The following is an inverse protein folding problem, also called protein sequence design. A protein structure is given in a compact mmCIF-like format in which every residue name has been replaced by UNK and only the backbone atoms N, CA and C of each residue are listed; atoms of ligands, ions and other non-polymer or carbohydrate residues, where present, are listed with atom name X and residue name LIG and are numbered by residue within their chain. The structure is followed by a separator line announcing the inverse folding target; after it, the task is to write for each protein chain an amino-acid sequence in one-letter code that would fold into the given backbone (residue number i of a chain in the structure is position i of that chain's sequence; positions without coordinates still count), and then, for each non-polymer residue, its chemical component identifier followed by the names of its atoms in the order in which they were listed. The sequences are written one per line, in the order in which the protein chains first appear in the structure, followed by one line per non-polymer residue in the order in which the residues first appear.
data_IF_577949940476
#
_entry.id   IF_577949940476
#
_cell.length_a   1.000
_cell.length_b   1.000
_cell.length_c   1.000
_cell.angle_alpha   90.00
_cell.angle_beta   90.00
_cell.angle_gamma   90.00
#
_symmetry.space_group_name_H-M   'P 1'
#
loop_
_entity.id
_entity.type
_entity.pdbx_description
1 polymer ?
#
# COMPACT_ATOMS: atom_id res chain seq x y z
N UNK A 1 4.53 -13.55 -5.32
CA UNK A 1 3.43 -13.84 -5.96
C UNK A 1 2.83 -11.96 -5.75
N UNK A 2 2.20 -12.12 -7.21
CA UNK A 2 1.25 -10.72 -7.38
C UNK A 2 0.21 -10.66 -6.80
N UNK A 3 0.31 -9.89 -6.04
CA UNK A 3 -0.82 -9.24 -4.85
C UNK A 3 -1.61 -8.63 -5.62
N UNK A 4 -3.03 -9.01 -5.25
CA UNK A 4 -4.15 -8.12 -6.25
C UNK A 4 -4.12 -7.13 -5.21
N UNK A 5 -4.84 -6.10 -6.28
CA UNK A 5 -5.02 -4.55 -5.69
C UNK A 5 -6.04 -4.99 -4.33
N UNK A 6 -6.74 -5.75 -4.30
CA UNK A 6 -7.41 -6.34 -2.97
C UNK A 6 -6.31 -6.56 -1.91
N UNK A 7 -5.57 -7.64 -2.23
CA UNK A 7 -4.41 -8.16 -0.98
C UNK A 7 -3.24 -7.03 -0.89
N UNK A 8 -2.98 -5.68 -1.68
CA UNK A 8 -2.33 -4.70 -1.16
C UNK A 8 -3.12 -3.85 -0.11
N UNK A 9 -4.55 -3.35 -0.60
CA UNK A 9 -5.18 -2.90 0.31
C UNK A 9 -5.68 -3.53 2.05
N UNK A 10 -5.45 -4.72 1.89
CA UNK A 10 -5.70 -4.94 3.11
C UNK A 10 -4.32 -5.31 3.93
N UNK A 11 -3.01 -5.41 2.93
CA UNK A 11 -1.34 -5.12 3.58
C UNK A 11 -1.41 -3.44 4.12
N UNK A 12 -1.76 -2.55 3.37
CA UNK A 12 -2.08 -0.98 3.84
C UNK A 12 -2.86 -0.83 5.12
N UNK A 13 -4.20 -1.49 5.46
CA UNK A 13 -4.58 -1.37 6.65
C UNK A 13 -3.93 -2.04 7.62
N UNK A 14 -3.20 -2.93 7.18
CA UNK A 14 -2.63 -3.66 8.52
C UNK A 14 -1.32 -2.86 8.94
N UNK A 15 -0.47 -2.16 7.86
CA UNK A 15 0.49 -1.69 7.83
C UNK A 15 0.14 -0.18 9.09
N UNK A 16 -1.17 0.55 8.39
CA UNK A 16 -1.24 1.60 8.82
C UNK A 16 -2.08 1.60 10.09
N UNK A 17 -2.74 0.44 10.90
CA UNK A 17 -3.05 -0.33 11.68
C UNK A 17 -2.05 -0.09 12.92
N UNK A 18 -0.76 -0.57 12.94
CA UNK A 18 0.19 -0.88 13.48
C UNK A 18 1.02 0.55 13.66
N UNK A 19 0.55 1.51 12.70
CA UNK A 19 1.64 2.75 12.70
C UNK A 19 1.04 3.52 13.86
N UNK A 20 1.79 4.85 14.29
CA UNK A 20 1.83 5.96 15.40
C UNK A 20 0.64 6.51 14.96
N UNK A 21 0.17 6.65 13.84
CA UNK A 21 -1.15 7.22 13.47
C UNK A 21 -2.30 7.10 13.71
N UNK A 22 -2.45 5.21 13.89
CA UNK A 22 -3.66 5.12 14.38
C UNK A 22 -3.69 4.56 16.18
N UNK A 23 -2.43 3.91 16.30
CA UNK A 23 -2.63 3.71 17.70
C UNK A 23 -2.20 5.12 18.90
N UNK A 24 -0.90 5.79 18.77
CA UNK A 24 -0.93 6.86 19.47
C UNK A 24 -2.26 8.22 18.81
N UNK A 25 -2.25 8.43 17.34
CA UNK A 25 -3.26 9.50 17.80
C UNK A 25 -4.97 9.06 17.63
N UNK A 26 -5.02 7.61 17.40
CA UNK A 26 -6.15 7.45 17.47
C UNK A 26 -7.36 7.43 15.95
N UNK A 27 -6.76 8.06 15.47
CA UNK A 27 -7.27 8.51 13.92
C UNK A 27 -7.81 6.97 13.20
N UNK A 28 -8.98 7.66 12.33
CA UNK A 28 -8.88 6.52 11.38
C UNK A 28 -7.95 6.26 10.46
N UNK A 29 -7.88 4.69 10.22
CA UNK A 29 -6.95 4.68 9.08
C UNK A 29 -7.14 5.19 7.39
N UNK A 30 -8.73 5.94 7.35
CA UNK A 30 -8.81 6.86 6.33
C UNK A 30 -8.05 8.05 6.05
N UNK A 31 -7.77 8.38 7.42
CA UNK A 31 -7.40 9.84 7.44
C UNK A 31 -5.49 9.39 7.66
N UNK A 32 -5.01 8.31 8.31
CA UNK A 32 -3.57 8.17 7.81
C UNK A 32 -2.64 7.67 7.09
N UNK A 33 -3.65 7.11 5.90
CA UNK A 33 -3.69 6.84 4.51
C UNK A 33 -3.47 7.72 3.69
N UNK A 34 -3.86 9.04 4.27
CA UNK A 34 -3.40 10.56 3.93
C UNK A 34 -1.68 11.24 4.00
N UNK A 35 -1.67 10.35 5.21
CA UNK A 35 -0.58 11.36 6.02
C UNK A 35 1.11 10.77 5.63
N UNK A 36 1.94 11.39 5.79
CA UNK A 36 3.32 10.89 5.17
C UNK A 36 4.11 10.72 6.91
N UNK A 37 5.33 10.23 6.25
CA UNK A 37 6.09 9.88 7.54
C UNK A 37 7.17 11.07 8.14
N UNK A 38 6.93 11.32 9.52
CA UNK A 38 7.11 10.09 10.12
C UNK A 38 5.33 9.52 10.87
N UNK A 39 4.25 10.01 10.55
CA UNK A 39 3.15 9.44 11.18
C UNK A 39 2.83 7.99 11.12
N UNK A 40 3.43 7.63 9.61
CA UNK A 40 3.08 6.72 8.97
C UNK A 40 4.31 5.90 8.49
N UNK A 41 4.92 4.51 8.43
CA UNK A 41 5.92 4.12 8.49
C UNK A 41 6.32 4.18 7.09
N UNK A 42 7.43 4.35 6.37
CA UNK A 42 7.95 4.48 4.78
C UNK A 42 7.80 3.02 4.06
N UNK A 43 7.03 2.43 5.25
CA UNK A 43 6.80 0.64 4.45
C UNK A 43 5.28 0.54 3.98
N UNK A 44 4.51 1.65 4.62
CA UNK A 44 3.05 1.90 4.53
C UNK A 44 2.68 2.69 3.06
N UNK A 45 3.68 3.89 3.18
CA UNK A 45 3.76 4.87 1.88
C UNK A 45 3.98 3.97 0.50
N UNK A 46 4.80 3.29 0.87
CA UNK A 46 5.86 2.24 -0.36
C UNK A 46 4.37 2.01 -0.84
N UNK A 47 3.82 0.81 0.40
CA UNK A 47 2.35 0.09 0.01
C UNK A 47 0.94 0.73 -0.29
N UNK A 48 0.66 1.97 -0.19
CA UNK A 48 0.20 2.92 -0.37
C UNK A 48 0.06 3.29 -2.14
N UNK A 49 1.52 3.60 -2.15
CA UNK A 49 1.85 4.54 -3.65
C UNK A 49 1.34 2.97 -4.47
N UNK A 50 1.95 1.61 -4.14
CA UNK A 50 1.86 0.37 -4.85
C UNK A 50 0.50 0.03 -5.06
N UNK A 51 -0.45 0.39 -4.00
CA UNK A 51 -2.23 0.06 -4.24
C UNK A 51 -2.81 1.18 -5.09
N UNK A 52 -2.45 2.53 -5.08
CA UNK A 52 -2.90 3.67 -5.95
C UNK A 52 -2.78 3.24 -7.40
N UNK A 53 -1.19 3.09 -8.02
CA UNK A 53 -1.08 2.47 -9.03
C UNK A 53 -1.63 1.13 -9.41
N UNK A 54 -2.21 0.11 -8.58
CA UNK A 54 -2.33 -0.72 -9.25
C UNK A 54 -4.32 -0.53 -9.42
N UNK A 55 -4.60 0.38 -8.37
CA UNK A 55 -6.13 0.94 -8.96
C UNK A 55 -6.10 1.79 -9.97
N UNK A 56 -5.35 2.52 -10.36
CA UNK A 56 -5.23 3.12 -11.28
C UNK A 56 -5.07 2.32 -12.83
N UNK A 57 -3.99 1.74 -12.39
CA UNK A 57 -4.10 0.36 -13.64
C UNK A 57 -5.21 -0.47 -14.06
N UNK A 58 -6.00 -0.24 -13.25
CA UNK A 58 -7.27 -0.82 -13.29
C UNK A 58 -8.69 0.05 -13.94
N UNK A 59 -8.11 0.94 -13.76
CA UNK A 59 -9.18 2.40 -14.76
C UNK A 59 -9.18 2.47 -16.32
N UNK A 60 -7.55 2.47 -16.38
CA UNK A 60 -6.73 2.88 -17.51
C UNK A 60 -6.98 1.27 -17.80
N UNK A 61 -8.22 0.94 -18.68
CA UNK A 61 -7.90 -0.56 -19.57
C UNK A 61 -6.29 -1.07 -19.83
N UNK A 62 -6.30 -2.18 -19.19
CA UNK A 62 -5.34 -3.18 -19.90
C UNK A 62 -3.72 -2.74 -20.20
N UNK A 63 -3.06 -2.84 -19.17
CA UNK A 63 -1.60 -3.41 -19.39
C UNK A 63 -0.76 -3.34 -18.36
N UNK A 64 -0.94 -4.70 -17.98
CA UNK A 64 0.30 -4.90 -17.78
C UNK A 64 1.64 -4.93 -16.64
N UNK A 65 0.99 -5.34 -15.42
CA UNK A 65 1.46 -5.31 -14.01
C UNK A 65 1.88 -6.46 -13.39
N UNK A 66 2.12 -7.19 -13.72
CA UNK A 66 2.91 -8.88 -13.07
C UNK A 66 4.64 -8.77 -13.38
N UNK A 67 4.72 -7.36 -13.78
CA UNK A 67 6.61 -7.35 -14.25
C UNK A 67 7.27 -7.04 -12.75
N UNK A 68 7.34 -7.64 -11.26
CA UNK A 68 8.37 -7.82 -10.81
C UNK A 68 8.64 -8.88 -10.22
N UNK A 69 8.58 -10.09 -10.14
CA UNK A 69 8.91 -11.19 -9.71
C UNK A 69 9.90 -11.93 -10.66
N UNK A 70 10.81 -11.57 -11.40
CA UNK A 70 12.37 -12.40 -11.86
C UNK A 70 13.26 -11.31 -11.93
N UNK A 71 13.59 -11.30 -10.40
CA UNK A 71 14.93 -10.64 -10.16
C UNK A 71 15.02 -10.77 -8.76
N UNK A 72 16.16 -11.83 -8.27
CA UNK A 72 16.83 -12.49 -7.03
C UNK A 72 15.59 -13.16 -6.42
N UNK A 73 16.22 -14.57 -7.31
CA UNK A 73 17.48 -15.35 -6.45
C UNK A 73 17.90 -16.74 -7.63
N UNK A 74 18.97 -15.78 -8.52
CA UNK A 74 19.93 -17.33 -8.57
C UNK A 74 21.03 -16.76 -8.30
#
# INVERSE_FOLDING_TARGET
MAKSCKGLAEELVKCLSDSMCVKDEKRSIRDCAGEKSPCIPSECVGLRETYFNCKRGQMIGNANSQRSSMLVNT
#
